data_IF_177500066451
#
_entry.id   IF_177500066451
#
_cell.length_a   1.000
_cell.length_b   1.000
_cell.length_c   1.000
_cell.angle_alpha   90.00
_cell.angle_beta   90.00
_cell.angle_gamma   90.00
#
_symmetry.space_group_name_H-M   'P 1'
#
loop_
_entity.id
_entity.type
_entity.pdbx_description
1 polymer ?
#
# COMPACT_ATOMS: atom_id res chain seq x y z
N UNK A 1 -18.92 -40.28 63.88
CA UNK A 1 -19.03 -40.33 62.48
C UNK A 1 -18.31 -39.02 61.45
N UNK A 2 -17.02 -39.12 61.63
CA UNK A 2 -16.08 -38.06 60.65
C UNK A 2 -16.15 -38.40 59.30
N UNK A 3 -16.82 -38.32 58.18
CA UNK A 3 -16.02 -38.81 57.27
C UNK A 3 -15.21 -37.86 56.48
N UNK A 4 -13.88 -38.86 55.84
CA UNK A 4 -13.05 -37.69 55.51
C UNK A 4 -12.91 -37.31 54.28
N UNK A 5 -12.76 -36.01 54.20
CA UNK A 5 -12.35 -35.65 53.15
C UNK A 5 -10.74 -36.37 52.19
N UNK A 6 -11.10 -37.29 51.91
CA UNK A 6 -9.91 -37.76 50.59
C UNK A 6 -9.73 -37.09 49.13
N UNK A 7 -8.63 -35.91 49.87
CA UNK A 7 -7.99 -35.35 48.42
C UNK A 7 -7.65 -36.45 47.74
N UNK A 8 -8.14 -37.26 46.80
CA UNK A 8 -7.42 -38.14 45.87
C UNK A 8 -6.70 -37.35 44.76
N UNK A 9 -5.65 -37.55 44.51
CA UNK A 9 -4.35 -36.80 43.84
C UNK A 9 -4.27 -37.86 42.95
N UNK A 10 -5.56 -37.98 42.25
CA UNK A 10 -5.30 -38.74 40.71
C UNK A 10 -4.56 -37.43 39.31
N UNK A 11 -3.93 -38.26 38.84
CA UNK A 11 -3.62 -37.92 37.26
C UNK A 11 -4.18 -36.62 36.68
N UNK A 12 -5.39 -36.64 37.03
CA UNK A 12 -6.47 -36.05 36.73
C UNK A 12 -6.45 -34.33 37.47
N UNK A 13 -5.86 -34.05 38.43
CA UNK A 13 -5.56 -32.67 39.40
C UNK A 13 -4.81 -32.06 38.53
N UNK A 14 -3.44 -32.33 38.10
CA UNK A 14 -2.46 -31.38 37.70
C UNK A 14 -2.70 -31.22 36.21
N UNK A 15 -3.77 -31.79 35.20
CA UNK A 15 -4.04 -31.63 34.17
C UNK A 15 -5.24 -30.12 34.10
N UNK A 16 -6.39 -30.47 35.08
CA UNK A 16 -7.43 -29.14 35.38
C UNK A 16 -6.79 -27.95 35.31
N UNK A 17 -5.70 -27.65 35.95
CA UNK A 17 -4.47 -26.85 36.66
C UNK A 17 -4.79 -26.53 35.48
N UNK A 18 -3.33 -27.58 34.61
CA UNK A 18 -2.46 -26.73 33.54
C UNK A 18 -3.74 -26.23 32.65
N UNK A 19 -4.62 -26.69 32.00
CA UNK A 19 -5.75 -26.44 31.26
C UNK A 19 -6.26 -25.12 31.32
N UNK A 20 -6.73 -24.31 32.78
CA UNK A 20 -6.74 -23.33 33.10
C UNK A 20 -6.02 -22.42 33.20
N UNK A 21 -4.75 -22.93 33.12
CA UNK A 21 -3.53 -21.48 32.73
C UNK A 21 -3.21 -21.52 31.15
N UNK A 22 -3.61 -22.72 30.24
CA UNK A 22 -3.33 -22.58 28.90
C UNK A 22 -5.05 -21.70 28.27
N UNK A 23 -5.83 -21.94 28.80
CA UNK A 23 -7.34 -21.15 28.36
C UNK A 23 -6.75 -19.56 29.09
N UNK A 24 -6.18 -19.55 29.87
CA UNK A 24 -5.78 -17.67 30.24
C UNK A 24 -4.88 -17.25 29.23
N UNK A 25 -3.57 -18.44 29.02
CA UNK A 25 -2.97 -17.93 27.50
C UNK A 25 -3.43 -17.54 26.41
N UNK A 26 -4.60 -18.68 25.83
CA UNK A 26 -4.95 -18.33 24.68
C UNK A 26 -5.81 -17.14 24.64
N UNK A 27 -6.85 -17.12 25.62
CA UNK A 27 -7.52 -15.78 25.60
C UNK A 27 -6.46 -14.78 25.99
N UNK A 28 -5.23 -14.38 26.16
CA UNK A 28 -4.71 -13.24 26.36
C UNK A 28 -3.70 -13.11 24.64
N UNK A 29 -3.65 -13.91 24.08
CA UNK A 29 -3.30 -13.90 22.65
C UNK A 29 -4.08 -13.84 21.68
N UNK A 30 -5.23 -14.14 22.45
CA UNK A 30 -6.41 -13.83 21.30
C UNK A 30 -7.11 -12.49 21.25
N UNK A 31 -7.12 -11.79 22.34
CA UNK A 31 -7.29 -10.10 22.74
C UNK A 31 -6.22 -9.40 21.88
N UNK A 32 -4.65 -9.82 22.20
CA UNK A 32 -3.43 -9.15 21.94
C UNK A 32 -3.79 -8.77 19.95
N UNK A 33 -3.88 -9.82 19.51
CA UNK A 33 -4.11 -10.40 17.88
C UNK A 33 -5.16 -9.70 17.77
N UNK A 34 -6.42 -9.40 18.51
CA UNK A 34 -7.78 -8.68 18.04
C UNK A 34 -7.41 -7.23 17.77
N UNK A 35 -6.82 -6.43 18.86
CA UNK A 35 -6.44 -5.24 18.89
C UNK A 35 -5.17 -4.61 17.87
N UNK A 36 -4.15 -5.97 17.22
CA UNK A 36 -2.92 -5.57 16.51
C UNK A 36 -4.03 -5.63 15.54
N UNK A 37 -4.64 -6.76 14.79
CA UNK A 37 -5.62 -6.82 13.65
C UNK A 37 -6.57 -5.48 13.44
N UNK A 38 -6.76 -5.15 14.28
CA UNK A 38 -8.02 -4.02 14.32
C UNK A 38 -7.37 -2.60 14.30
N UNK A 39 -5.92 -2.57 14.68
CA UNK A 39 -5.10 -1.28 14.11
C UNK A 39 -4.56 -1.51 13.26
N UNK A 40 -3.96 -2.48 12.49
CA UNK A 40 -3.92 -2.60 11.09
C UNK A 40 -4.82 -2.32 9.90
N UNK A 41 -5.31 -2.68 10.29
CA UNK A 41 -7.06 -2.85 9.57
C UNK A 41 -8.08 -0.98 9.10
N UNK A 42 -7.52 -0.28 10.62
CA UNK A 42 -7.69 0.88 10.68
C UNK A 42 -7.19 1.41 9.73
N UNK A 43 -5.64 1.34 10.10
CA UNK A 43 -4.57 2.20 9.41
C UNK A 43 -4.68 2.33 7.84
N UNK A 44 -4.74 0.72 7.31
CA UNK A 44 -5.13 0.34 5.94
C UNK A 44 -5.96 0.83 5.29
N UNK A 45 -7.26 1.02 6.04
CA UNK A 45 -8.51 2.04 5.87
C UNK A 45 -9.32 2.93 6.09
N UNK A 46 -8.43 3.39 6.86
CA UNK A 46 -8.66 5.06 7.24
C UNK A 46 -7.61 6.05 6.80
N UNK A 47 -6.16 5.79 6.45
CA UNK A 47 -4.95 6.25 6.56
C UNK A 47 -4.65 5.99 5.15
N UNK A 48 -4.93 7.15 4.16
CA UNK A 48 -4.59 7.41 3.07
C UNK A 48 -4.24 8.80 3.32
N UNK A 49 -2.33 8.67 3.19
CA UNK A 49 -1.33 9.41 3.67
C UNK A 49 -2.12 10.84 3.12
N UNK A 50 -2.58 10.49 1.48
CA UNK A 50 -2.61 11.88 0.37
C UNK A 50 -3.81 12.53 1.28
N UNK A 51 -4.64 12.38 2.30
CA UNK A 51 -5.58 12.87 2.59
C UNK A 51 -5.25 13.75 3.92
N UNK A 52 -4.08 13.19 4.46
CA UNK A 52 -3.35 13.98 5.27
C UNK A 52 -2.96 15.41 4.87
N UNK A 53 -2.03 15.17 3.96
CA UNK A 53 -1.23 16.21 3.35
C UNK A 53 -2.46 16.95 2.88
N UNK A 54 -3.44 17.01 2.06
CA UNK A 54 -4.54 17.39 1.53
C UNK A 54 -5.10 18.49 3.04
N UNK A 55 -5.62 17.63 3.72
CA UNK A 55 -6.02 18.24 5.27
C UNK A 55 -5.36 18.88 5.99
N UNK A 56 -3.58 18.91 5.74
CA UNK A 56 -2.82 19.47 6.37
C UNK A 56 -2.65 21.08 6.08
N UNK A 57 -2.08 20.73 4.82
CA UNK A 57 -2.61 22.08 3.66
C UNK A 57 -3.57 23.21 3.68
N UNK A 58 -5.02 22.42 3.93
CA UNK A 58 -6.07 23.05 4.15
C UNK A 58 -6.21 24.22 5.66
N UNK A 59 -6.15 23.60 6.55
CA UNK A 59 -5.83 24.25 7.74
C UNK A 59 -4.95 25.21 7.81
N UNK A 60 -3.67 25.39 7.70
CA UNK A 60 -2.77 26.14 7.00
C UNK A 60 -3.28 27.35 6.13
N UNK A 61 -4.57 27.51 5.42
CA UNK A 61 -4.63 29.05 5.37
C UNK A 61 -6.04 29.81 6.15
N UNK A 62 -6.38 29.05 7.45
CA UNK A 62 -6.68 29.97 8.65
C UNK A 62 -5.77 30.96 9.44
N UNK A 63 -5.11 31.63 9.39
CA UNK A 63 -5.26 33.07 10.04
C UNK A 63 -4.65 34.23 9.32
N UNK A 64 -4.28 34.32 8.26
CA UNK A 64 -3.60 35.65 7.82
C UNK A 64 -4.74 36.48 7.26
N UNK A 65 -5.63 37.07 8.37
CA UNK A 65 -6.57 38.25 8.20
C UNK A 65 -5.43 39.28 7.64
N UNK A 66 -5.07 39.78 6.38
CA UNK A 66 -4.60 40.59 5.92
C UNK A 66 -5.52 41.84 6.33
N UNK A 67 -4.83 42.73 8.12
CA UNK A 67 -5.56 43.24 8.61
C UNK A 67 -5.12 44.38 6.89
N UNK A 68 -6.33 45.54 6.29
CA UNK A 68 -6.30 46.57 6.52
C UNK A 68 -6.33 47.70 6.87
N UNK A 69 -6.14 48.66 6.51
CA UNK A 69 -6.03 49.97 7.84
C UNK A 69 -7.68 50.96 7.21
N UNK A 70 -8.22 51.35 7.51
CA UNK A 70 -9.31 52.21 7.21
C UNK A 70 -8.76 53.08 6.09
N UNK A 71 -8.90 53.75 5.02
CA UNK A 71 -8.47 54.98 4.45
C UNK A 71 -9.18 56.48 5.09
N UNK A 72 -9.52 56.16 6.05
CA UNK A 72 -10.49 57.38 6.58
C UNK A 72 -9.91 57.71 8.08
N UNK A 73 -9.98 56.84 8.54
CA UNK A 73 -9.52 56.72 10.20
C UNK A 73 -8.24 56.08 10.48
N UNK A 74 -7.77 55.56 9.61
CA UNK A 74 -6.32 54.92 9.86
C UNK A 74 -6.29 54.04 11.10
N UNK A 75 -7.28 53.22 10.75
CA UNK A 75 -7.65 52.47 12.93
C UNK A 75 -7.45 51.05 11.24
N UNK A 76 -7.09 50.01 12.17
CA UNK A 76 -6.75 48.52 11.59
C UNK A 76 -8.36 48.22 11.26
N UNK A 77 -8.99 47.40 10.24
CA UNK A 77 -10.10 46.79 9.50
C UNK A 77 -10.14 45.41 9.15
N UNK A 78 -10.66 44.94 9.46
CA UNK A 78 -11.11 43.63 9.10
C UNK A 78 -11.55 43.57 7.25
N UNK A 79 -10.98 42.49 6.54
CA UNK A 79 -11.60 42.49 4.97
C UNK A 79 -13.16 42.25 4.93
N UNK A 80 -14.06 41.74 5.77
CA UNK A 80 -15.45 41.20 6.03
C UNK A 80 -16.38 42.28 6.15
N UNK A 81 -15.55 43.30 6.44
CA UNK A 81 -16.61 44.82 6.74
C UNK A 81 -16.70 45.39 5.90
N UNK A 82 -18.32 45.38 5.35
CA UNK A 82 -18.81 46.78 4.38
C UNK A 82 -18.23 48.41 5.05
N UNK A 83 -18.33 48.52 6.12
CA UNK A 83 -18.51 49.62 6.95
C UNK A 83 -17.65 49.54 7.99
N UNK A 84 -16.47 50.30 8.04
CA UNK A 84 -15.51 50.93 9.39
C UNK A 84 -16.84 50.89 10.47
N UNK A 85 -16.50 50.23 11.40
CA UNK A 85 -17.34 50.47 12.80
C UNK A 85 -16.69 51.48 13.91
N UNK A 86 -15.65 52.28 13.63
CA UNK A 86 -15.02 53.52 14.00
C UNK A 86 -15.30 54.62 13.53
N UNK A 87 -15.43 54.63 12.30
CA UNK A 87 -15.44 56.23 11.56
C UNK A 87 -17.04 56.02 10.48
N UNK A 88 -18.06 54.82 10.43
CA UNK A 88 -19.14 53.93 9.57
C UNK A 88 -18.69 54.81 8.11
N UNK A 89 -17.78 54.87 7.56
CA UNK A 89 -18.08 54.91 6.19
C UNK A 89 -17.37 53.64 5.54
N UNK A 90 -17.93 53.65 4.44
CA UNK A 90 -17.52 51.98 3.49
C UNK A 90 -15.72 51.85 3.49
N UNK A 91 -16.06 50.53 3.32
CA UNK A 91 -14.72 50.07 3.22
C UNK A 91 -14.33 49.55 2.23
N UNK A 92 -13.24 50.28 1.31
CA UNK A 92 -13.25 50.27 0.08
C UNK A 92 -12.78 48.16 0.08
N UNK A 93 -13.37 47.27 0.03
CA UNK A 93 -13.25 45.68 -0.25
C UNK A 93 -12.80 45.64 -1.50
N UNK A 94 -11.27 46.10 -1.80
CA UNK A 94 -10.90 45.68 -2.91
C UNK A 94 -10.44 44.12 -2.66
N UNK A 95 -11.42 43.54 -3.53
CA UNK A 95 -11.43 42.03 -4.27
C UNK A 95 -9.68 41.25 -3.92
N UNK A 96 -9.43 40.92 -2.75
CA UNK A 96 -8.62 39.74 -2.72
C UNK A 96 -8.54 39.03 -2.70
N UNK A 97 -9.68 38.10 -3.51
CA UNK A 97 -10.00 36.92 -3.48
C UNK A 97 -9.20 36.69 -4.91
N UNK A 98 -9.16 37.35 -5.74
CA UNK A 98 -8.53 37.36 -6.89
C UNK A 98 -7.11 37.20 -6.95
N UNK A 99 -6.54 37.64 -6.19
CA UNK A 99 -4.85 37.30 -6.42
C UNK A 99 -4.37 36.17 -5.82
N UNK A 100 -4.97 35.83 -4.93
CA UNK A 100 -4.78 34.57 -3.83
C UNK A 100 -5.36 33.06 -5.01
N UNK A 101 -6.48 33.39 -5.98
CA UNK A 101 -6.87 32.42 -6.36
C UNK A 101 -5.46 32.46 -7.89
N UNK A 102 -5.41 33.29 -8.49
CA UNK A 102 -4.36 33.22 -9.60
C UNK A 102 -3.14 32.33 -9.37
N UNK A 103 -2.71 32.50 -7.84
CA UNK A 103 -1.35 32.06 -7.34
C UNK A 103 -1.99 30.39 -7.21
N UNK A 104 -2.94 30.25 -7.13
CA UNK A 104 -3.34 28.54 -6.57
C UNK A 104 -3.14 27.97 -8.16
N UNK A 105 -3.90 28.93 -9.27
CA UNK A 105 -4.76 28.57 -10.46
C UNK A 105 -2.72 27.82 -11.56
N UNK A 106 -1.86 29.08 -10.86
CA UNK A 106 -0.56 28.54 -11.73
C UNK A 106 0.23 27.89 -10.96
N UNK A 107 -0.17 27.27 -9.26
CA UNK A 107 0.82 26.31 -8.89
C UNK A 107 0.37 24.85 -9.83
N UNK A 108 -1.37 24.88 -9.63
CA UNK A 108 -2.10 23.56 -10.45
C UNK A 108 -1.60 23.33 -11.40
N UNK A 109 -1.38 24.61 -12.31
CA UNK A 109 -0.80 24.47 -13.49
C UNK A 109 0.30 23.46 -13.66
N UNK A 110 0.92 24.23 -13.16
CA UNK A 110 2.47 23.34 -12.46
C UNK A 110 2.30 22.03 -12.66
N UNK A 111 1.65 21.62 -11.82
CA UNK A 111 1.71 20.15 -11.10
C UNK A 111 0.75 19.26 -12.12
N UNK A 112 0.03 20.24 -13.04
CA UNK A 112 -0.49 19.55 -14.60
C UNK A 112 0.46 18.87 -15.35
N UNK A 113 1.31 20.05 -15.42
CA UNK A 113 2.30 19.72 -16.60
C UNK A 113 3.34 18.99 -16.05
N UNK A 114 3.34 18.51 -15.05
CA UNK A 114 4.95 17.54 -14.52
C UNK A 114 3.79 16.34 -14.54
N UNK A 115 2.60 15.96 -13.76
CA UNK A 115 1.87 14.83 -13.94
C UNK A 115 1.81 14.78 -15.87
N UNK A 116 1.72 15.35 -16.85
CA UNK A 116 1.58 14.82 -17.61
C UNK A 116 2.50 14.17 -18.73
N UNK A 117 3.72 14.91 -18.06
CA UNK A 117 5.18 14.52 -18.33
C UNK A 117 5.38 12.75 -18.34
N UNK A 118 4.94 12.52 -16.81
CA UNK A 118 5.22 11.59 -15.81
C UNK A 118 4.54 10.74 -16.49
N UNK A 119 3.95 10.78 -16.82
CA UNK A 119 2.30 9.73 -17.60
C UNK A 119 2.66 9.57 -19.31
N UNK A 120 3.80 10.52 -19.96
CA UNK A 120 3.99 10.19 -20.70
C UNK A 120 5.68 9.33 -21.16
N UNK A 121 6.40 9.18 -20.12
CA UNK A 121 7.78 8.77 -19.48
C UNK A 121 6.86 7.39 -18.82
N UNK A 122 5.43 7.12 -18.18
CA UNK A 122 5.28 5.76 -18.12
C UNK A 122 4.61 5.02 -19.75
N UNK A 123 4.16 5.84 -20.29
CA UNK A 123 4.08 5.07 -21.62
C UNK A 123 5.15 4.47 -22.48
N UNK A 124 5.89 5.09 -22.48
CA UNK A 124 7.39 4.96 -23.17
C UNK A 124 7.81 3.61 -22.59
N UNK A 125 7.81 3.61 -21.15
CA UNK A 125 8.46 2.32 -20.04
C UNK A 125 7.15 0.94 -20.80
N UNK A 126 5.83 1.38 -20.57
CA UNK A 126 5.19 0.21 -21.09
C UNK A 126 5.24 -0.71 -22.56
N UNK A 127 5.68 0.67 -23.23
CA UNK A 127 5.69 -0.21 -24.83
C UNK A 127 7.37 -0.96 -25.01
N UNK A 128 8.28 -0.21 -23.93
CA UNK A 128 9.68 -1.38 -23.85
C UNK A 128 9.25 -2.75 -23.71
N UNK A 129 8.63 -2.74 -22.48
CA UNK A 129 8.14 -4.07 -21.55
C UNK A 129 7.70 -4.57 -22.37
N UNK A 130 6.08 -4.36 -23.30
CA UNK A 130 5.56 -5.11 -24.50
C UNK A 130 6.50 -5.16 -25.24
N UNK A 131 7.35 -5.18 -25.86
CA UNK A 131 8.30 -4.86 -27.23
C UNK A 131 9.23 -6.23 -26.24
N UNK A 132 9.36 -6.34 -24.97
CA UNK A 132 10.25 -7.49 -24.37
C UNK A 132 9.16 -8.74 -24.20
N UNK A 133 8.42 -9.06 -23.85
CA UNK A 133 6.82 -9.87 -23.64
C UNK A 133 7.20 -10.06 -25.11
N UNK A 134 7.00 -9.44 -26.46
CA UNK A 134 6.61 -9.99 -27.58
C UNK A 134 8.11 -10.87 -28.27
N UNK A 135 9.00 -10.76 -27.97
CA UNK A 135 10.50 -11.81 -28.02
C UNK A 135 10.48 -12.37 -27.14
N UNK A 136 10.31 -12.37 -25.82
CA UNK A 136 10.81 -13.69 -25.02
C UNK A 136 9.11 -14.63 -25.12
N UNK A 137 8.33 -14.48 -25.78
CA UNK A 137 7.35 -15.11 -26.55
C UNK A 137 7.93 -15.66 -27.70
N UNK A 138 8.37 -15.31 -28.32
CA UNK A 138 9.32 -16.10 -29.93
C UNK A 138 10.37 -16.74 -29.41
N UNK A 139 11.43 -16.66 -28.25
CA UNK A 139 12.54 -17.27 -27.83
C UNK A 139 11.70 -18.67 -27.01
N UNK A 140 10.72 -18.34 -26.16
CA UNK A 140 9.39 -19.47 -26.07
C UNK A 140 9.35 -20.66 -26.89
N UNK A 141 9.03 -19.48 -27.97
CA UNK A 141 8.42 -20.67 -28.87
C UNK A 141 9.16 -21.67 -29.75
N UNK A 142 10.40 -20.99 -29.96
CA UNK A 142 12.10 -21.66 -30.31
C UNK A 142 12.36 -22.78 -29.40
N UNK A 143 12.09 -22.81 -28.39
CA UNK A 143 12.67 -23.46 -27.02
C UNK A 143 11.53 -25.10 -27.12
N UNK A 144 10.42 -24.40 -27.77
CA UNK A 144 9.75 -25.66 -27.62
C UNK A 144 10.15 -26.45 -28.64
N UNK A 145 9.99 -26.24 -29.76
CA UNK A 145 10.82 -27.04 -31.28
C UNK A 145 11.49 -27.30 -30.80
N UNK A 146 12.75 -26.79 -30.55
CA UNK A 146 14.13 -27.31 -29.59
C UNK A 146 13.68 -28.71 -28.83
N UNK A 147 13.02 -28.61 -27.74
CA UNK A 147 12.80 -29.71 -26.91
C UNK A 147 11.68 -30.79 -27.41
N UNK A 148 10.74 -30.37 -28.62
CA UNK A 148 10.16 -31.41 -29.53
C UNK A 148 11.61 -32.26 -30.22
N UNK A 149 12.28 -31.80 -30.77
CA UNK A 149 13.34 -32.01 -31.61
C UNK A 149 14.53 -33.06 -30.52
N UNK A 150 14.78 -33.06 -29.97
CA UNK A 150 15.53 -33.53 -28.27
C UNK A 150 14.63 -34.73 -28.06
N UNK A 151 13.70 -34.60 -27.78
CA UNK A 151 12.60 -35.57 -27.24
C UNK A 151 12.55 -37.21 -28.99
N UNK A 152 12.44 -36.26 -29.99
CA UNK A 152 12.62 -37.32 -30.95
C UNK A 152 13.92 -37.64 -30.91
N UNK A 153 14.63 -37.47 -30.81
CA UNK A 153 16.09 -37.85 -31.05
C UNK A 153 16.56 -38.84 -29.93
N UNK A 154 16.10 -38.49 -28.50
CA UNK A 154 15.88 -39.11 -27.67
C UNK A 154 15.62 -40.46 -27.77
N UNK A 155 14.16 -40.73 -27.92
CA UNK A 155 13.24 -41.73 -28.43
C UNK A 155 14.11 -42.82 -29.37
N UNK A 156 14.20 -41.94 -30.57
CA UNK A 156 15.24 -42.87 -31.48
C UNK A 156 16.65 -44.00 -30.89
N UNK A 157 17.18 -42.44 -29.73
CA UNK A 157 18.81 -43.62 -29.67
C UNK A 157 18.48 -44.57 -28.39
N UNK A 158 16.80 -44.46 -27.62
CA UNK A 158 16.31 -45.38 -26.95
C UNK A 158 16.00 -46.69 -27.90
N UNK A 159 15.62 -46.74 -28.60
CA UNK A 159 15.07 -47.64 -29.86
C UNK A 159 16.43 -48.59 -30.48
N UNK A 160 17.34 -47.85 -30.85
CA UNK A 160 18.44 -48.33 -30.93
C UNK A 160 19.26 -49.08 -29.85
N UNK A 161 19.24 -48.84 -28.77
CA UNK A 161 19.81 -49.39 -27.75
C UNK A 161 19.53 -50.47 -27.66
N UNK A 162 17.94 -50.42 -27.39
CA UNK A 162 17.02 -51.45 -27.26
C UNK A 162 17.64 -52.94 -28.08
N UNK A 163 17.71 -52.41 -29.33
CA UNK A 163 18.33 -53.94 -30.48
C UNK A 163 19.98 -54.14 -30.45
N UNK A 164 20.61 -53.63 -29.68
CA UNK A 164 22.38 -54.44 -29.61
C UNK A 164 21.90 -55.44 -28.91
N UNK A 165 22.58 -55.99 -29.52
CA UNK A 165 22.86 -57.49 -28.72
C UNK A 165 23.54 -57.88 -27.62
N UNK A 166 22.92 -58.23 -26.10
CA UNK A 166 23.36 -58.50 -25.14
C UNK A 166 24.84 -59.60 -25.46
N UNK A 167 26.11 -59.18 -25.76
CA UNK A 167 27.20 -59.91 -25.24
C UNK A 167 27.06 -60.24 -23.70
N UNK A 168 26.63 -61.82 -23.65
CA UNK A 168 27.39 -62.56 -22.34
C UNK A 168 29.20 -62.81 -22.48
N UNK A 169 29.29 -62.40 -21.10
CA UNK A 169 30.80 -62.12 -20.87
C UNK A 169 31.06 -63.36 -20.12
N UNK A 170 31.59 -64.69 -20.94
CA UNK A 170 31.78 -65.90 -20.13
C UNK A 170 33.09 -65.76 -19.54
N UNK A 171 33.10 -65.33 -18.27
CA UNK A 171 34.48 -65.86 -17.43
C UNK A 171 34.37 -67.44 -17.35
N UNK A 172 36.06 -67.27 -17.78
CA UNK A 172 36.61 -68.43 -17.70
C UNK A 172 37.70 -68.51 -16.20
N UNK A 173 37.11 -69.50 -15.36
CA UNK A 173 37.83 -69.87 -14.22
C UNK A 173 38.05 -71.36 -14.73
#
# INVERSE_FOLDING_TARGET
>A
MYVGNVYGVGVGGTISVLLMFFIKILFFVFVAALIIGLIIVVKNNIFTTDDIETIKGTFNLKNKTTKKICDDCGKDLDLIWEFCPYCRKEAKSINIEAESVDTEIVNIKKETENTKTEIESINIKAESVNTEIVNLKKETKNINVQDDNINKETQNTKKKLKKQPKYKIKNNN
#
